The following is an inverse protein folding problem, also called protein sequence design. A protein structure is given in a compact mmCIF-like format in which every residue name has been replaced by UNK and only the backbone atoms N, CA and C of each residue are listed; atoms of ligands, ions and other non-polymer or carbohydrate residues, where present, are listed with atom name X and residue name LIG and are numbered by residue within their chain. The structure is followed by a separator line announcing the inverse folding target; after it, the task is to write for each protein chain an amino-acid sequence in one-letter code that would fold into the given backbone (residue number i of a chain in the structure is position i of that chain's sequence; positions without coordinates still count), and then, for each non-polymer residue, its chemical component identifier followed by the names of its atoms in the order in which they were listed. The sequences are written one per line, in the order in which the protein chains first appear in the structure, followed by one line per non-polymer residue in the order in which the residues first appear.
data_IF_020397820187
#
_entry.id   IF_020397820187
#
_cell.length_a   1.000
_cell.length_b   1.000
_cell.length_c   1.000
_cell.angle_alpha   90.00
_cell.angle_beta   90.00
_cell.angle_gamma   90.00
#
_symmetry.space_group_name_H-M   'P 1'
#
loop_
_entity.id
_entity.type
_entity.pdbx_description
1 polymer ?
#
# COMPACT_ATOMS: atom_id res chain seq x y z
N UNK A 1 -17.73 21.98 -10.51
CA UNK A 1 -16.78 20.42 -10.81
C UNK A 1 -17.81 19.56 -9.69
N UNK A 2 -18.36 17.91 -10.04
CA UNK A 2 -18.84 17.02 -9.37
C UNK A 2 -17.73 16.14 -8.69
N UNK A 3 -17.49 16.07 -7.43
CA UNK A 3 -16.65 14.98 -6.78
C UNK A 3 -17.52 13.27 -6.78
N UNK A 4 -16.77 12.54 -6.98
CA UNK A 4 -17.42 11.62 -7.18
C UNK A 4 -16.35 10.25 -6.16
N UNK A 5 -17.03 10.08 -5.14
CA UNK A 5 -16.21 8.80 -4.32
C UNK A 5 -15.99 7.13 -5.26
N UNK A 6 -15.04 6.91 -5.41
CA UNK A 6 -14.87 5.43 -6.39
C UNK A 6 -13.27 4.94 -6.17
N UNK A 7 -12.84 3.96 -6.54
CA UNK A 7 -11.61 3.43 -6.40
C UNK A 7 -11.33 3.71 -7.60
N UNK A 8 -11.83 3.27 -9.30
CA UNK A 8 -11.44 3.98 -10.47
C UNK A 8 -12.72 4.38 -11.05
N UNK A 9 -12.48 5.66 -11.65
CA UNK A 9 -13.44 6.19 -12.62
C UNK A 9 -13.78 5.08 -13.60
N UNK A 10 -14.37 4.88 -13.82
CA UNK A 10 -15.07 3.86 -15.17
C UNK A 10 -14.88 4.74 -16.43
N UNK A 11 -15.03 5.95 -16.51
CA UNK A 11 -14.69 6.56 -17.82
C UNK A 11 -13.86 7.47 -17.77
N UNK A 12 -12.49 7.00 -16.97
CA UNK A 12 -11.49 7.20 -17.26
C UNK A 12 -10.89 6.40 -18.58
N UNK A 13 -9.99 7.69 -19.23
CA UNK A 13 -9.63 6.99 -20.53
C UNK A 13 -7.65 7.38 -20.66
N UNK A 14 -7.33 6.92 -22.02
CA UNK A 14 -5.77 7.11 -21.57
C UNK A 14 -5.59 8.62 -21.82
N UNK A 15 -6.50 9.12 -22.37
CA UNK A 15 -6.22 10.44 -23.09
C UNK A 15 -6.83 11.87 -21.82
N UNK A 16 -7.40 11.23 -20.85
CA UNK A 16 -7.29 11.95 -19.75
C UNK A 16 -6.07 12.05 -18.33
N UNK A 17 -5.08 11.10 -18.88
CA UNK A 17 -3.62 10.76 -18.30
C UNK A 17 -2.44 11.38 -19.43
N UNK A 18 -3.12 12.25 -20.63
CA UNK A 18 -1.65 12.51 -21.17
C UNK A 18 -1.80 14.09 -20.88
N UNK A 19 -0.53 14.72 -21.07
CA UNK A 19 -0.52 15.84 -20.76
C UNK A 19 -0.87 16.48 -18.97
N UNK A 20 -1.35 17.25 -18.32
CA UNK A 20 -1.58 17.89 -17.13
C UNK A 20 -2.07 16.83 -16.39
N UNK A 21 -1.83 16.09 -16.13
CA UNK A 21 -2.35 14.66 -15.16
C UNK A 21 -2.36 15.01 -13.47
N UNK A 22 -0.62 15.52 -13.25
CA UNK A 22 0.41 15.18 -12.20
C UNK A 22 0.05 16.67 -11.76
N UNK A 23 -0.33 16.72 -10.34
CA UNK A 23 -0.35 18.34 -9.36
C UNK A 23 0.87 18.23 -9.10
N UNK A 24 0.91 19.86 -9.31
CA UNK A 24 2.16 20.62 -9.36
C UNK A 24 3.57 20.65 -7.78
N UNK A 25 3.77 19.63 -8.05
CA UNK A 25 4.99 18.96 -6.61
C UNK A 25 5.86 18.35 -7.51
N UNK A 26 7.09 19.05 -6.82
CA UNK A 26 8.53 18.36 -6.91
C UNK A 26 8.77 17.14 -6.37
N UNK A 27 7.81 16.92 -5.84
CA UNK A 27 7.98 15.29 -5.09
C UNK A 27 7.24 14.10 -6.06
N UNK A 28 6.24 14.44 -6.80
CA UNK A 28 5.15 13.67 -7.59
C UNK A 28 6.47 13.34 -9.07
N UNK A 29 7.09 14.68 -9.27
CA UNK A 29 7.87 14.47 -9.96
C UNK A 29 9.15 13.96 -10.39
N UNK A 30 9.88 13.87 -8.75
CA UNK A 30 10.97 13.01 -8.41
C UNK A 30 10.95 12.00 -8.08
N UNK A 31 9.57 11.25 -7.73
CA UNK A 31 9.00 9.46 -7.69
C UNK A 31 8.66 8.78 -9.01
N UNK A 32 8.23 10.12 -10.19
CA UNK A 32 8.03 9.42 -11.58
C UNK A 32 9.56 9.45 -12.06
N UNK A 33 10.57 10.51 -12.13
CA UNK A 33 11.10 9.77 -12.19
C UNK A 33 12.69 8.62 -11.86
N UNK A 34 12.34 8.62 -10.26
CA UNK A 34 12.98 7.82 -9.91
C UNK A 34 12.43 6.45 -10.23
N UNK A 35 11.58 6.25 -10.43
CA UNK A 35 10.77 4.69 -10.74
C UNK A 35 11.10 4.51 -11.82
N UNK A 36 10.81 5.63 -12.99
CA UNK A 36 11.80 5.35 -14.06
C UNK A 36 13.18 4.96 -14.27
N UNK A 37 13.85 5.66 -13.37
CA UNK A 37 15.36 5.19 -13.54
C UNK A 37 15.60 4.25 -13.02
N UNK A 38 14.94 3.87 -11.81
CA UNK A 38 14.99 2.65 -11.41
C UNK A 38 14.95 1.08 -12.30
N UNK A 39 14.10 1.20 -12.77
CA UNK A 39 13.33 0.31 -13.39
C UNK A 39 14.33 0.26 -15.13
N UNK A 40 14.53 1.35 -15.70
CA UNK A 40 15.68 1.66 -16.78
C UNK A 40 14.71 1.31 -18.26
N UNK A 41 12.91 1.25 -18.21
CA UNK A 41 12.19 1.04 -19.50
C UNK A 41 11.15 1.69 -18.94
N UNK A 42 9.69 1.64 -20.49
CA UNK A 42 8.67 1.72 -19.70
C UNK A 42 8.46 0.80 -18.98
N UNK A 43 6.98 1.12 -18.74
CA UNK A 43 5.86 -0.02 -18.09
C UNK A 43 4.93 -0.79 -18.27
N UNK A 44 5.03 -1.76 -18.56
CA UNK A 44 3.92 -2.58 -18.82
C UNK A 44 3.25 -2.95 -17.80
N UNK A 45 1.72 -2.59 -18.48
CA UNK A 45 0.30 -2.71 -17.56
C UNK A 45 0.08 -3.90 -18.52
N UNK A 46 -0.48 -5.25 -18.22
CA UNK A 46 -0.69 -6.92 -18.26
C UNK A 46 -1.80 -6.82 -17.57
N UNK A 47 -3.25 -6.43 -17.45
CA UNK A 47 -4.04 -7.02 -16.40
C UNK A 47 -5.25 -8.18 -17.55
N UNK A 48 -5.22 -8.81 -16.82
CA UNK A 48 -6.62 -9.97 -17.19
C UNK A 48 -7.45 -10.39 -16.32
N UNK A 49 -8.22 -10.19 -16.74
CA UNK A 49 -9.86 -10.19 -16.07
C UNK A 49 -10.99 -11.05 -16.92
N UNK A 50 -12.17 -10.39 -17.21
CA UNK A 50 -13.39 -10.83 -17.96
C UNK A 50 -12.60 -10.29 -19.29
N UNK A 51 -12.00 -8.88 -19.26
CA UNK A 51 -11.43 -8.44 -20.60
C UNK A 51 -9.91 -8.64 -20.16
N UNK A 52 -8.77 -8.68 -21.40
CA UNK A 52 -7.31 -8.24 -21.27
C UNK A 52 -7.60 -6.69 -21.30
N UNK A 53 -6.25 -5.63 -20.66
CA UNK A 53 -5.85 -4.44 -21.30
C UNK A 53 -4.43 -4.87 -21.06
N UNK A 54 -3.72 -4.12 -22.14
CA UNK A 54 -2.23 -4.62 -22.32
C UNK A 54 -1.70 -3.42 -22.88
N UNK A 55 -0.72 -2.61 -22.01
CA UNK A 55 -0.13 -1.21 -22.59
C UNK A 55 0.96 -0.94 -22.13
N UNK A 56 1.31 -0.26 -23.04
CA UNK A 56 2.85 0.59 -22.44
C UNK A 56 2.52 1.91 -21.77
N UNK A 57 3.10 2.37 -20.58
CA UNK A 57 3.20 3.90 -20.01
C UNK A 57 4.75 4.19 -19.67
N UNK A 58 5.00 5.64 -20.12
CA UNK A 58 5.87 6.14 -20.28
C UNK A 58 5.91 6.82 -19.02
N UNK A 59 5.25 7.09 -18.10
CA UNK A 59 4.73 7.74 -16.75
C UNK A 59 3.97 6.57 -15.75
N UNK A 60 4.43 7.25 -14.56
CA UNK A 60 3.59 6.83 -13.43
C UNK A 60 2.24 6.92 -13.57
N UNK A 61 1.62 7.75 -14.09
CA UNK A 61 0.14 8.31 -14.76
C UNK A 61 -0.97 7.05 -14.18
N UNK A 62 -0.70 5.81 -14.53
CA UNK A 62 -1.79 5.21 -14.55
C UNK A 62 -2.24 5.17 -13.11
N UNK A 63 -1.03 4.69 -12.00
CA UNK A 63 -1.15 4.64 -10.42
C UNK A 63 -2.23 5.98 -10.13
N UNK A 64 -2.27 6.92 -10.72
CA UNK A 64 -3.51 7.96 -10.11
C UNK A 64 -5.12 7.97 -10.72
N UNK A 65 -5.12 6.85 -11.65
CA UNK A 65 -6.82 6.38 -11.28
C UNK A 65 -7.06 5.61 -9.83
N UNK A 66 -6.06 5.27 -9.27
CA UNK A 66 -6.32 4.75 -8.22
C UNK A 66 -6.57 5.22 -6.87
N UNK A 67 -7.99 5.53 -6.44
CA UNK A 67 -8.33 6.09 -5.32
C UNK A 67 -8.58 5.32 -4.20
N UNK A 68 -8.63 5.28 -2.91
CA UNK A 68 -8.59 4.67 -1.89
C UNK A 68 -9.11 4.84 -0.60
N UNK A 69 -9.69 4.49 0.62
CA UNK A 69 -10.03 5.39 1.66
C UNK A 69 -8.96 4.10 2.50
N UNK A 70 -8.47 4.87 4.04
CA UNK A 70 -7.23 4.22 4.42
C UNK A 70 -7.76 4.32 6.09
N UNK A 71 -7.56 3.34 6.29
CA UNK A 71 -8.04 3.33 8.00
C UNK A 71 -6.34 3.39 8.72
N UNK A 72 -5.99 3.99 9.86
CA UNK A 72 -5.21 4.00 10.57
C UNK A 72 -5.92 3.51 12.18
N UNK A 73 -5.07 2.19 12.83
CA UNK A 73 -5.31 2.15 14.43
C UNK A 73 -3.79 2.43 14.96
N UNK A 74 -3.86 3.27 15.61
CA UNK A 74 -2.79 3.59 16.47
C UNK A 74 -2.69 2.46 17.70
N UNK A 75 -1.41 1.88 18.11
CA UNK A 75 -1.05 0.49 19.02
C UNK A 75 -0.15 1.05 19.24
N UNK A 76 -0.11 0.37 20.48
CA UNK A 76 1.47 -0.03 21.45
C UNK A 76 2.70 -0.87 20.83
N UNK A 77 3.67 -0.52 21.17
CA UNK A 77 5.01 -1.79 20.23
C UNK A 77 4.34 -2.75 20.85
N UNK A 78 4.13 -3.50 22.14
CA UNK A 78 3.84 -4.72 22.10
C UNK A 78 2.57 -5.55 21.69
N UNK A 79 1.35 -4.97 21.16
CA UNK A 79 0.15 -5.29 20.21
C UNK A 79 0.45 -5.16 19.13
N UNK A 80 1.58 -4.66 18.65
CA UNK A 80 1.85 -4.33 17.21
C UNK A 80 1.47 -5.61 16.38
N UNK A 81 2.52 -6.55 16.74
CA UNK A 81 2.48 -7.79 15.73
C UNK A 81 1.05 -8.78 15.67
N UNK A 82 0.03 -8.72 16.86
CA UNK A 82 -1.12 -8.73 16.90
C UNK A 82 -2.47 -8.31 15.84
N UNK A 83 -2.06 -7.03 15.70
CA UNK A 83 -2.77 -6.06 15.04
C UNK A 83 -2.84 -6.52 13.22
N UNK A 84 -0.95 -6.16 13.16
CA UNK A 84 -0.74 -6.06 11.86
C UNK A 84 -0.74 -7.88 11.49
N UNK A 85 -0.90 -8.67 12.18
CA UNK A 85 -1.08 -10.37 11.70
C UNK A 85 -2.98 -10.34 11.47
N UNK A 86 -3.53 -9.79 12.30
CA UNK A 86 -4.91 -9.92 12.28
C UNK A 86 -5.34 -8.97 11.09
N UNK A 87 -4.93 -7.84 10.72
CA UNK A 87 -4.61 -6.99 9.44
C UNK A 87 -4.78 -7.55 8.30
N UNK A 88 -3.31 -8.78 8.46
CA UNK A 88 -2.73 -9.13 7.14
C UNK A 88 -3.98 -10.22 6.86
N UNK A 89 -4.83 -11.23 8.07
CA UNK A 89 -5.75 -12.05 7.63
C UNK A 89 -6.83 -11.14 7.35
N UNK A 90 -6.97 -10.01 7.74
CA UNK A 90 -8.58 -9.61 7.34
C UNK A 90 -8.56 -8.48 6.33
N UNK A 91 -7.17 -8.58 5.57
CA UNK A 91 -7.17 -7.88 3.79
C UNK A 91 -8.03 -8.99 2.91
N UNK A 92 -8.03 -9.77 2.62
CA UNK A 92 -9.15 -10.82 1.35
C UNK A 92 -10.58 -10.62 1.98
N UNK A 93 -10.79 -10.92 3.07
CA UNK A 93 -12.41 -10.33 3.67
C UNK A 93 -12.89 -8.94 3.44
N UNK A 94 -11.78 -8.24 3.53
CA UNK A 94 -11.94 -6.73 3.19
C UNK A 94 -12.01 -6.29 2.09
N UNK A 95 -11.45 -6.95 1.04
CA UNK A 95 -11.53 -6.46 -0.22
C UNK A 95 -12.84 -7.42 -0.93
N UNK A 96 -13.28 -8.50 -0.89
CA UNK A 96 -14.19 -9.60 -1.35
C UNK A 96 -15.90 -8.31 -0.55
N UNK A 97 -15.95 -8.03 0.63
CA UNK A 97 -17.21 -6.95 0.61
C UNK A 97 -17.09 -5.56 0.30
N UNK A 98 -15.68 -5.12 0.06
CA UNK A 98 -15.33 -3.72 -0.27
C UNK A 98 -15.03 -3.25 -1.93
N UNK A 99 -14.74 -4.03 -2.59
CA UNK A 99 -14.59 -3.31 -4.22
C UNK A 99 -15.28 -3.31 -4.75
N UNK A 100 -14.67 -1.96 -5.77
CA UNK A 100 -15.07 -1.13 -5.93
C UNK A 100 -14.81 -0.33 -7.69
N UNK A 101 -13.63 -1.31 -7.99
CA UNK A 101 -12.95 -0.98 -9.42
C UNK A 101 -12.73 -2.11 -10.27
N UNK A 102 -14.12 -1.81 -11.04
CA UNK A 102 -14.34 -2.89 -11.92
C UNK A 102 -13.66 -3.13 -13.04
N UNK A 103 -13.13 -1.31 -13.63
CA UNK A 103 -13.17 -0.89 -14.67
C UNK A 103 -12.15 -0.10 -14.81
N UNK A 104 -10.93 -0.07 -15.82
CA UNK A 104 -10.23 0.67 -16.39
C UNK A 104 -10.08 0.84 -17.12
N UNK A 105 -9.47 2.24 -18.43
CA UNK A 105 -9.59 2.33 -19.51
C UNK A 105 -10.46 1.90 -20.48
N UNK A 106 -12.07 1.62 -20.06
CA UNK A 106 -13.43 0.81 -20.54
C UNK A 106 -13.52 -0.62 -20.71
N UNK A 107 -11.77 -1.18 -20.13
CA UNK A 107 -11.79 -2.23 -20.16
C UNK A 107 -12.80 -3.22 -18.77
N UNK A 108 -13.35 -3.66 -18.52
CA UNK A 108 -14.22 -4.92 -17.61
C UNK A 108 -12.93 -5.77 -16.92
N UNK A 109 -12.05 -5.05 -15.51
CA UNK A 109 -11.16 -6.14 -15.31
C UNK A 109 -11.54 -6.76 -14.33
N UNK A 110 -10.65 -6.75 -13.03
CA UNK A 110 -10.91 -7.36 -11.86
C UNK A 110 -11.83 -6.55 -10.45
N UNK A 111 -12.39 -7.38 -10.04
CA UNK A 111 -13.88 -6.91 -9.05
C UNK A 111 -12.83 -5.56 -8.12
N UNK A 112 -11.29 -5.31 -7.95
CA UNK A 112 -10.96 -4.53 -7.31
C UNK A 112 -9.72 -4.53 -8.37
N UNK A 113 -9.53 -3.67 -9.52
CA UNK A 113 -8.45 -3.62 -10.44
C UNK A 113 -7.40 -3.09 -9.49
N UNK A 114 -7.70 -1.91 -9.09
CA UNK A 114 -6.67 -0.95 -8.29
C UNK A 114 -5.37 -1.56 -7.63
N UNK A 115 -5.50 -3.35 -7.13
CA UNK A 115 -4.64 -4.04 -6.53
C UNK A 115 -3.30 -4.31 -7.61
N UNK A 116 -4.12 -4.60 -9.11
CA UNK A 116 -3.08 -4.90 -9.92
C UNK A 116 -2.54 -3.74 -10.98
N UNK A 117 -3.33 -3.03 -11.06
CA UNK A 117 -3.02 -1.46 -11.59
C UNK A 117 -1.84 -0.57 -10.86
N UNK A 118 -2.14 -0.60 -9.53
CA UNK A 118 -1.07 0.04 -8.63
C UNK A 118 0.61 -1.12 -8.76
N UNK A 119 0.17 -1.83 -8.43
CA UNK A 119 1.08 -2.83 -8.16
C UNK A 119 2.34 -2.96 -9.66
N UNK A 120 1.89 -3.17 -10.82
CA UNK A 120 1.81 -2.64 -12.42
C UNK A 120 3.07 -1.08 -12.29
N UNK A 121 1.94 -0.37 -12.01
CA UNK A 121 2.22 1.33 -12.19
C UNK A 121 3.35 1.93 -11.61
N UNK A 122 3.69 0.99 -10.47
CA UNK A 122 4.38 1.85 -9.90
C UNK A 122 6.13 0.73 -9.28
N UNK A 123 5.69 -0.68 -10.62
CA UNK A 123 7.00 -1.72 -10.50
C UNK A 123 7.80 -0.91 -11.03
N UNK A 124 9.48 -0.87 -10.09
CA UNK A 124 10.39 -0.49 -9.94
C UNK A 124 11.60 -1.72 -11.16
N UNK A 125 10.77 -2.97 -10.67
CA UNK A 125 11.57 -3.87 -11.26
C UNK A 125 11.27 -4.30 -13.16
N UNK A 126 12.16 -4.51 -13.80
CA UNK A 126 12.12 -5.45 -14.92
C UNK A 126 11.95 -6.49 -15.27
N UNK A 127 11.63 -7.41 -15.83
CA UNK A 127 11.07 -8.44 -16.11
C UNK A 127 12.20 -9.55 -15.71
N UNK A 128 13.58 -9.23 -15.70
CA UNK A 128 14.52 -10.30 -15.28
C UNK A 128 14.47 -9.89 -13.70
N UNK A 129 14.25 -9.01 -12.95
CA UNK A 129 14.45 -8.91 -11.67
C UNK A 129 12.96 -9.82 -11.12
N UNK A 130 11.93 -9.76 -11.55
CA UNK A 130 10.84 -10.33 -11.14
C UNK A 130 11.16 -11.43 -11.34
N UNK A 131 12.04 -12.01 -12.48
CA UNK A 131 12.16 -13.57 -12.91
C UNK A 131 13.28 -14.31 -11.67
N UNK A 132 14.01 -12.87 -11.13
CA UNK A 132 15.13 -13.54 -9.68
C UNK A 132 14.39 -13.15 -8.66
N UNK A 133 13.28 -13.35 -8.21
CA UNK A 133 12.59 -12.92 -7.34
C UNK A 133 12.61 -11.64 -6.45
N UNK A 134 13.22 -10.46 -6.71
CA UNK A 134 13.53 -9.33 -6.19
C UNK A 134 12.16 -8.69 -6.18
N UNK A 135 11.60 -8.60 -4.85
CA UNK A 135 10.50 -7.91 -4.33
C UNK A 135 9.84 -6.73 -4.59
N UNK A 136 8.35 -6.83 -4.70
CA UNK A 136 7.98 -5.40 -5.11
C UNK A 136 7.65 -4.74 -4.63
N UNK A 137 8.07 -3.33 -4.85
CA UNK A 137 6.86 -2.23 -3.90
C UNK A 137 6.03 -2.21 -3.23
N UNK A 138 4.60 -2.61 -4.08
CA UNK A 138 3.62 -2.88 -3.50
C UNK A 138 3.63 -4.34 -3.54
N UNK A 139 3.68 -4.21 -2.21
CA UNK A 139 3.64 -5.97 -0.93
C UNK A 139 2.74 -5.99 -0.21
N UNK A 140 2.44 -7.27 -0.60
CA UNK A 140 1.41 -7.65 0.89
C UNK A 140 2.45 -8.31 1.77
N UNK A 141 3.88 -8.89 1.92
CA UNK A 141 4.54 -9.54 2.72
C UNK A 141 4.72 -10.81 2.51
N UNK A 142 5.61 -11.49 3.29
CA UNK A 142 6.25 -12.97 2.82
C UNK A 142 5.62 -14.01 4.11
N UNK A 143 5.50 -13.42 5.00
CA UNK A 143 5.00 -14.26 6.80
C UNK A 143 4.66 -12.77 7.71
N UNK A 144 4.02 -14.14 8.73
CA UNK A 144 4.05 -13.25 9.84
C UNK A 144 4.72 -12.82 10.99
N UNK A 145 4.37 -11.97 11.61
CA UNK A 145 5.56 -10.95 12.02
C UNK A 145 5.31 -11.34 13.65
N UNK A 146 6.28 -10.62 14.38
CA UNK A 146 6.79 -11.03 15.69
C UNK A 146 6.75 -9.68 16.45
N UNK A 147 7.35 -8.72 15.80
CA UNK A 147 7.10 -7.07 16.20
C UNK A 147 7.46 -6.84 14.88
N UNK A 148 7.38 -5.15 15.45
CA UNK A 148 7.09 -3.55 13.94
C UNK A 148 8.53 -3.54 13.87
N UNK A 149 9.68 -4.48 14.22
CA UNK A 149 11.18 -4.20 13.67
C UNK A 149 11.17 -5.44 12.57
N UNK A 150 10.46 -6.25 12.49
CA UNK A 150 10.38 -7.07 11.33
C UNK A 150 10.71 -6.34 10.02
N UNK A 151 9.37 -5.84 10.00
CA UNK A 151 9.10 -4.83 8.93
C UNK A 151 9.96 -3.62 8.54
N UNK A 152 10.36 -3.14 9.97
CA UNK A 152 11.13 -1.96 9.20
C UNK A 152 12.58 -2.30 8.69
N UNK A 153 13.51 -3.48 9.29
CA UNK A 153 14.63 -4.54 8.85
C UNK A 153 14.36 -5.06 7.46
N UNK A 154 12.85 -5.37 7.22
CA UNK A 154 12.68 -5.89 5.83
C UNK A 154 12.72 -5.12 4.89
N UNK A 155 12.17 -3.56 5.27
CA UNK A 155 12.46 -2.16 4.55
C UNK A 155 13.45 -1.91 4.10
N UNK A 156 14.88 -1.86 4.89
CA UNK A 156 16.53 -1.66 4.94
C UNK A 156 16.44 -2.74 4.24
N UNK A 157 16.45 -3.74 4.19
CA UNK A 157 17.18 -5.18 3.63
C UNK A 157 16.77 -5.44 1.89
N UNK A 158 15.61 -4.78 1.82
CA UNK A 158 15.01 -5.40 0.56
C UNK A 158 14.59 -4.14 -0.34
N UNK A 159 14.87 -3.02 0.13
CA UNK A 159 14.31 -2.15 -0.65
C UNK A 159 15.29 -0.68 -0.70
N UNK A 160 15.97 -0.81 -2.13
CA UNK A 160 16.74 0.52 -1.67
C UNK A 160 15.99 1.89 -2.09
N UNK A 161 16.37 3.02 -1.52
CA UNK A 161 16.04 4.41 -0.94
C UNK A 161 15.59 5.29 -2.65
N UNK A 162 14.16 5.25 -2.73
CA UNK A 162 13.94 5.69 -4.44
C UNK A 162 13.64 7.23 -3.94
N UNK A 163 14.13 7.65 -3.00
CA UNK A 163 13.81 9.35 -3.07
C UNK A 163 15.04 9.72 -1.93
N UNK A 164 16.41 10.17 -2.45
CA UNK A 164 17.52 10.56 -1.37
C UNK A 164 16.74 11.58 -0.72
N UNK A 165 16.99 11.31 0.80
CA UNK A 165 16.83 12.22 1.75
C UNK A 165 17.67 12.21 2.91
N UNK A 166 18.38 12.90 3.65
CA UNK A 166 19.39 13.13 4.31
C UNK A 166 18.97 14.29 5.75
N UNK A 167 19.54 13.73 6.68
CA UNK A 167 19.11 14.32 7.83
C UNK A 167 20.28 14.47 8.84
N UNK A 168 21.37 15.56 8.87
CA UNK A 168 21.83 15.98 10.20
C UNK A 168 21.28 15.51 11.35
N UNK A 169 20.47 14.83 11.45
CA UNK A 169 19.71 14.57 12.97
C UNK A 169 20.81 13.38 12.86
N UNK A 170 21.49 13.09 14.57
CA UNK A 170 22.09 11.82 14.97
C UNK A 170 21.08 11.48 15.56
N UNK A 171 19.89 10.13 15.49
CA UNK A 171 18.94 9.44 16.33
C UNK A 171 19.62 8.93 17.50
N UNK A 172 20.41 8.54 18.02
CA UNK A 172 21.00 8.22 18.93
C UNK A 172 21.52 9.17 19.69
N UNK A 173 21.91 10.11 19.43
CA UNK A 173 22.68 11.69 20.46
C UNK A 173 20.84 12.43 20.83
N UNK A 174 19.52 12.15 20.09
CA UNK A 174 18.44 12.64 20.42
C UNK A 174 17.74 11.76 21.44
N UNK A 175 17.84 10.32 21.45
CA UNK A 175 17.35 9.40 22.38
C UNK A 175 18.33 9.73 23.63
N UNK A 176 19.50 9.74 23.60
CA UNK A 176 20.33 9.92 24.68
C UNK A 176 19.73 10.85 25.84
N UNK A 177 19.87 12.03 24.80
CA UNK A 177 19.35 13.25 25.58
C UNK A 177 18.05 13.46 25.68
N UNK A 178 17.02 12.40 25.71
CA UNK A 178 15.89 12.07 26.35
C UNK A 178 14.76 13.15 25.65
N UNK A 179 15.16 13.11 24.00
CA UNK A 179 14.27 13.92 22.63
C UNK A 179 13.62 12.77 22.18
N UNK A 180 12.69 12.65 21.23
CA UNK A 180 12.14 11.64 20.35
C UNK A 180 12.92 12.42 18.70
N UNK A 181 13.78 11.17 18.61
CA UNK A 181 14.24 11.37 16.95
C UNK A 181 13.19 11.57 16.36
N UNK A 182 13.32 12.53 15.01
CA UNK A 182 12.17 12.67 13.98
C UNK A 182 12.49 11.21 12.96
N UNK A 183 13.47 10.93 13.02
CA UNK A 183 14.12 9.86 11.76
C UNK A 183 13.73 9.95 10.30
N UNK A 184 13.82 11.21 10.27
CA UNK A 184 12.81 11.53 8.51
C UNK A 184 13.24 10.82 7.43
N UNK A 185 14.43 10.04 7.80
CA UNK A 185 15.30 9.11 6.24
C UNK A 185 14.34 8.15 6.05
N UNK A 186 14.03 7.39 7.26
CA UNK A 186 13.16 5.81 7.76
C UNK A 186 11.80 6.31 7.56
N UNK A 187 11.17 7.49 8.02
CA UNK A 187 9.58 8.12 7.53
C UNK A 187 9.93 8.10 6.01
N UNK A 188 10.51 8.65 5.61
CA UNK A 188 10.42 9.08 3.65
C UNK A 188 10.60 7.50 3.35
N UNK A 189 11.42 6.64 3.58
CA UNK A 189 11.86 5.42 3.23
C UNK A 189 10.84 4.25 3.43
N UNK A 190 9.96 4.28 3.78
CA UNK A 190 9.18 3.91 4.25
C UNK A 190 7.49 4.15 3.73
N UNK A 191 7.36 5.59 3.04
CA UNK A 191 6.60 6.52 2.91
C UNK A 191 6.29 6.07 1.15
N UNK A 192 7.71 5.11 0.58
CA UNK A 192 7.70 4.92 -0.72
C UNK A 192 7.63 2.86 -1.10
N UNK A 193 7.23 2.42 -0.01
CA UNK A 193 7.04 0.88 -0.08
C UNK A 193 5.64 0.96 0.35
N UNK A 194 4.49 0.43 -0.65
CA UNK A 194 3.55 0.47 -0.84
C UNK A 194 3.29 -0.86 -0.27
N UNK A 195 3.13 -0.70 1.28
CA UNK A 195 2.44 -2.15 1.58
C UNK A 195 0.45 -1.75 1.99
N UNK A 196 -0.06 -3.03 1.73
CA UNK A 196 -1.24 -3.21 1.56
C UNK A 196 -1.34 -2.81 3.22
N UNK A 197 -1.06 -3.13 4.10
CA UNK A 197 -1.11 -2.98 5.36
C UNK A 197 0.41 -2.42 5.62
N UNK A 198 0.47 -1.41 6.16
CA UNK A 198 1.76 -0.15 6.59
C UNK A 198 2.32 -0.51 7.93
N UNK A 199 3.52 0.07 8.15
CA UNK A 199 3.96 0.25 9.75
C UNK A 199 4.12 1.41 9.49
N UNK A 200 3.66 2.40 10.44
CA UNK A 200 4.00 3.97 10.65
C UNK A 200 4.26 3.66 11.91
N UNK A 201 5.71 4.51 11.98
CA UNK A 201 6.71 5.37 12.74
C UNK A 201 6.27 6.80 12.60
N UNK A 202 5.38 7.36 13.55
CA UNK A 202 5.40 9.05 13.06
C UNK A 202 5.41 10.18 14.18
N UNK A 203 5.49 10.97 14.52
CA UNK A 203 5.48 11.71 15.84
C UNK A 203 4.58 13.00 15.63
N UNK A 204 4.09 13.09 16.97
CA UNK A 204 2.68 14.33 17.14
C UNK A 204 3.27 14.86 18.51
N UNK A 205 3.44 16.52 17.96
CA UNK A 205 3.28 17.05 19.51
C UNK A 205 4.49 16.83 20.35
N UNK A 206 5.53 16.43 19.94
CA UNK A 206 6.92 15.63 20.75
C UNK A 206 6.63 14.60 20.43
N UNK A 207 5.29 13.42 20.62
CA UNK A 207 5.34 12.53 21.25
C UNK A 207 5.35 11.08 19.90
N UNK A 208 6.23 10.11 20.11
CA UNK A 208 6.12 9.30 19.28
C UNK A 208 5.14 8.28 19.22
N UNK A 209 4.66 7.72 18.12
CA UNK A 209 3.46 7.05 18.20
C UNK A 209 3.43 6.00 17.00
N UNK A 210 2.90 4.54 16.63
CA UNK A 210 2.91 3.58 16.04
C UNK A 210 1.79 3.26 15.78
N UNK A 211 1.35 2.92 14.41
CA UNK A 211 -0.03 2.77 13.63
C UNK A 211 0.29 1.31 12.65
N UNK A 212 -0.97 0.73 12.98
CA UNK A 212 -0.51 0.18 11.34
C UNK A 212 -1.56 0.87 10.14
N UNK A 213 -1.47 1.01 9.32
CA UNK A 213 -2.40 1.33 8.25
C UNK A 213 -2.80 0.83 7.00
N UNK A 214 -4.38 0.57 7.22
CA UNK A 214 -4.98 -0.57 6.05
C UNK A 214 -5.09 0.49 5.18
N UNK A 215 -4.56 0.01 3.77
CA UNK A 215 -4.65 0.77 2.59
C UNK A 215 -5.61 0.15 1.86
N UNK A 216 -6.09 -1.32 2.23
CA UNK A 216 -6.98 -2.00 1.17
C UNK A 216 -8.32 -1.36 0.51
N UNK A 217 -9.10 -1.00 1.34
CA UNK A 217 -10.28 -0.21 0.42
C UNK A 217 -10.23 0.62 -0.51
N UNK A 218 -10.82 0.39 -1.84
CA UNK A 218 -11.24 1.87 -2.42
C UNK A 218 -11.87 2.76 -1.99
N UNK A 219 -12.10 4.14 -2.44
CA UNK A 219 -13.01 4.93 -1.94
C UNK A 219 -14.47 4.38 -2.30
N UNK A 220 -15.13 5.35 -1.73
CA UNK A 220 -16.72 5.20 -2.11
C UNK A 220 -17.61 4.05 -2.15
N UNK A 221 -18.28 3.66 -2.97
CA UNK A 221 -19.26 4.62 -3.84
C UNK A 221 -19.75 5.73 -2.74
N UNK A 222 -20.36 5.08 -1.42
CA UNK A 222 -21.36 6.35 -0.22
C UNK A 222 -20.53 6.43 0.97
N UNK A 223 -20.45 7.33 1.60
CA UNK A 223 -19.86 7.64 2.96
C UNK A 223 -20.64 6.75 3.89
N UNK A 224 -21.89 6.17 3.64
CA UNK A 224 -22.08 5.21 4.35
C UNK A 224 -21.66 3.60 4.07
N UNK A 225 -20.83 3.44 2.83
CA UNK A 225 -20.56 1.96 2.85
C UNK A 225 -19.18 2.21 3.41
N UNK A 226 -17.94 3.10 3.05
CA UNK A 226 -17.34 3.46 3.86
C UNK A 226 -17.48 3.52 5.35
N UNK A 227 -18.20 4.22 6.02
CA UNK A 227 -18.35 4.13 7.23
C UNK A 227 -18.32 2.87 8.05
N UNK A 228 -19.40 2.00 6.97
CA UNK A 228 -19.36 0.09 7.57
C UNK A 228 -18.50 -0.13 7.40
N UNK A 229 -17.19 0.05 6.09
CA UNK A 229 -16.22 -0.42 6.11
C UNK A 229 -15.69 -0.48 7.02
N UNK A 230 -15.25 1.20 7.67
CA UNK A 230 -14.72 1.16 8.38
C UNK A 230 -15.11 0.64 9.98
N UNK A 231 -16.34 0.21 10.49
CA UNK A 231 -16.96 -0.29 11.08
C UNK A 231 -16.59 -1.92 11.35
N UNK A 232 -16.75 -2.30 10.26
CA UNK A 232 -16.21 -4.06 9.88
C UNK A 232 -14.79 -4.29 10.30
N UNK A 233 -13.96 -3.19 9.59
CA UNK A 233 -12.25 -3.56 10.13
C UNK A 233 -12.26 -3.24 11.20
N UNK A 234 -12.42 -1.85 12.09
CA UNK A 234 -11.98 -1.96 13.32
C UNK A 234 -12.88 -3.18 14.25
N UNK A 235 -14.02 -3.59 14.30
CA UNK A 235 -14.71 -4.81 15.35
C UNK A 235 -13.68 -5.87 14.99
N UNK A 236 -13.69 -6.20 13.56
CA UNK A 236 -13.31 -7.20 12.74
C UNK A 236 -11.60 -7.89 13.74
N UNK A 237 -10.65 -6.37 13.07
CA UNK A 237 -9.23 -6.71 13.55
C UNK A 237 -9.27 -6.59 15.00
N UNK A 238 -10.35 -5.90 15.56
CA UNK A 238 -10.26 -6.10 17.36
C UNK A 238 -10.14 -7.37 18.20
N UNK A 239 -11.41 -8.22 17.38
CA UNK A 239 -11.88 -9.51 17.90
C UNK A 239 -10.56 -10.67 17.36
N UNK A 240 -9.70 -10.44 16.33
CA UNK A 240 -8.88 -11.33 15.82
C UNK A 240 -7.40 -10.73 16.72
N UNK A 241 -7.05 -9.49 16.97
CA UNK A 241 -5.75 -9.30 17.53
C UNK A 241 -5.81 -9.82 19.43
N UNK A 242 -7.06 -9.92 19.19
CA UNK A 242 -7.37 -9.73 20.92
C UNK A 242 -7.71 -11.25 21.29
N UNK A 243 -7.86 -12.35 20.63
CA UNK A 243 -7.66 -13.87 20.50
C UNK A 243 -7.29 -14.84 20.59
N UNK A 244 -7.33 -15.35 21.74
CA UNK A 244 -6.29 -16.57 22.61
C UNK A 244 -5.63 -17.27 21.55
N UNK A 245 -6.36 -17.73 21.03
CA UNK A 245 -5.92 -18.69 19.98
C UNK A 245 -5.70 -18.07 18.64
N UNK A 246 -4.89 -17.38 18.37
CA UNK A 246 -5.29 -16.32 17.01
C UNK A 246 -4.99 -17.21 15.34
N UNK A 247 -5.71 -16.56 14.57
CA UNK A 247 -5.85 -17.27 13.35
C UNK A 247 -4.74 -17.69 12.61
N UNK A 248 -3.66 -16.78 12.61
CA UNK A 248 -2.42 -16.57 11.86
C UNK A 248 -1.27 -17.96 12.68
N UNK A 249 -1.94 -18.69 13.58
CA UNK A 249 -1.50 -19.76 13.91
C UNK A 249 -1.86 -21.26 13.74
N UNK A 250 -2.85 -20.88 13.02
CA UNK A 250 -3.42 -21.91 12.78
C UNK A 250 -3.36 -21.98 11.16
N UNK A 251 -3.65 -20.03 10.06
CA UNK A 251 -3.39 -20.27 8.84
C UNK A 251 -1.83 -20.02 8.79
N UNK A 252 -1.43 -20.49 7.11
CA UNK A 252 -0.40 -20.39 6.62
C UNK A 252 -0.17 -18.59 6.16
N UNK A 253 0.68 -17.89 6.16
CA UNK A 253 0.69 -16.33 5.40
C UNK A 253 0.05 -16.67 4.18
N UNK A 254 0.72 -17.45 3.64
CA UNK A 254 0.12 -17.88 1.58
C UNK A 254 -1.25 -17.99 1.38
N UNK A 255 -2.24 -18.69 2.66
CA UNK A 255 -3.34 -18.80 2.63
C UNK A 255 -4.09 -17.17 2.47
N UNK A 256 -3.64 -16.34 3.47
CA UNK A 256 -3.93 -15.26 3.59
C UNK A 256 -3.66 -14.24 2.24
N UNK A 257 -2.29 -14.65 1.69
CA UNK A 257 -1.55 -13.74 0.58
C UNK A 257 -3.07 -14.54 -0.67
N UNK A 258 -3.40 -15.50 -0.93
CA UNK A 258 -4.18 -16.32 -1.53
C UNK A 258 -5.41 -15.62 -1.43
N UNK A 259 -5.87 -15.79 -0.53
CA UNK A 259 -7.26 -15.34 -0.01
C UNK A 259 -7.40 -13.93 -0.62
N UNK A 260 -6.46 -12.78 -0.31
CA UNK A 260 -6.32 -11.31 -0.98
C UNK A 260 -6.57 -11.39 -2.00
N UNK A 261 -5.98 -11.75 -3.02
CA UNK A 261 -5.71 -11.87 -4.35
C UNK A 261 -6.69 -12.41 -5.04
N UNK A 262 -7.49 -13.64 -4.61
CA UNK A 262 -8.32 -14.45 -4.78
C UNK A 262 -10.51 -13.38 -4.58
N UNK A 263 -10.15 -12.86 -3.58
CA UNK A 263 -10.64 -11.65 -3.10
C UNK A 263 -11.02 -10.14 -4.17
N UNK A 264 -9.60 -9.75 -4.67
CA UNK A 264 -9.73 -8.83 -5.77
C UNK A 264 -9.95 -8.94 -6.95
N UNK A 265 -9.95 -10.37 -7.10
CA UNK A 265 -10.42 -10.96 -8.56
C UNK A 265 -11.98 -10.99 -8.78
#
# INVERSE_FOLDING_TARGET
SHIVMIGILPTLMPDHLSGHWMSESTRYQALNDSIFTARGEDIMIDITGPERLSLQAASIAPESACTSMQLHLQVSPADFANNWNAAQVLAGPQLALGANSPYFFGHHLWAETRIELFAQATDTRPDELKTQGVRPRVWFGERWITSIFDLFEENVRYFPSLLPELSDEDPVAELAAGRTPKLSELRLHNGTIYRWNRPVYDIVNGRPHLRVENRVLPAGPTVLDMMANAAFYYGVLRTLSEEDRPLWTKMSFAAAEANFMAAAR
#
